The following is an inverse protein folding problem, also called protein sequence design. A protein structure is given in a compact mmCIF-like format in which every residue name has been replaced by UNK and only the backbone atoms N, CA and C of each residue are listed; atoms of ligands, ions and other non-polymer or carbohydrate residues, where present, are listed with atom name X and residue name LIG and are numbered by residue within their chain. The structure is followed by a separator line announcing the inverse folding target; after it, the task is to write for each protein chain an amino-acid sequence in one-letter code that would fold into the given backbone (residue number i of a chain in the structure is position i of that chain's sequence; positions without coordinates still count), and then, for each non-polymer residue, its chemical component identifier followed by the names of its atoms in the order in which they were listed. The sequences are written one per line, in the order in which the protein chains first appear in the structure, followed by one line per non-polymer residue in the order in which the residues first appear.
data_IF_733506971072
#
_entry.id   IF_733506971072
#
_cell.length_a   1.000
_cell.length_b   1.000
_cell.length_c   1.000
_cell.angle_alpha   90.00
_cell.angle_beta   90.00
_cell.angle_gamma   90.00
#
_symmetry.space_group_name_H-M   'P 1'
#
loop_
_entity.id
_entity.type
_entity.pdbx_description
1 polymer ?
#
# COMPACT_ATOMS: atom_id res chain seq x y z
N UNK A 1 14.16 -38.64 -8.96
CA UNK A 1 13.83 -37.97 -10.47
C UNK A 1 13.66 -38.63 -11.11
N UNK A 2 12.32 -38.74 -11.67
CA UNK A 2 11.82 -40.07 -12.27
C UNK A 2 12.86 -40.17 -13.95
N UNK A 3 12.85 -39.41 -14.36
CA UNK A 3 14.23 -39.01 -15.88
C UNK A 3 15.53 -39.85 -15.32
N UNK A 4 16.04 -39.34 -14.45
CA UNK A 4 17.47 -39.25 -13.90
C UNK A 4 17.66 -40.78 -13.73
N UNK A 5 16.39 -41.44 -13.05
CA UNK A 5 16.71 -42.84 -12.34
C UNK A 5 16.37 -43.59 -13.73
N UNK A 6 15.43 -43.53 -14.76
CA UNK A 6 15.35 -44.09 -16.14
C UNK A 6 16.48 -43.93 -16.75
N UNK A 7 17.47 -43.03 -17.05
CA UNK A 7 18.45 -42.91 -17.57
C UNK A 7 19.74 -43.54 -17.05
N UNK A 8 19.78 -43.91 -15.88
CA UNK A 8 20.71 -44.10 -15.03
C UNK A 8 20.08 -45.78 -14.04
N UNK A 9 19.62 -46.44 -14.74
CA UNK A 9 18.89 -48.01 -14.56
C UNK A 9 19.80 -48.74 -14.13
N UNK A 10 20.80 -49.04 -14.70
CA UNK A 10 22.02 -50.25 -14.67
C UNK A 10 22.49 -49.96 -13.19
N UNK A 11 23.04 -51.78 -12.87
CA UNK A 11 23.82 -51.64 -11.76
C UNK A 11 25.02 -51.08 -11.57
N UNK A 12 25.40 -50.59 -12.21
CA UNK A 12 26.61 -49.88 -11.87
C UNK A 12 26.64 -48.42 -11.99
N UNK A 13 25.33 -47.98 -11.82
CA UNK A 13 24.95 -46.47 -12.26
C UNK A 13 24.41 -45.96 -10.44
N UNK A 14 24.54 -47.85 -9.33
CA UNK A 14 24.15 -47.24 -8.26
C UNK A 14 24.79 -46.19 -7.44
N UNK A 15 25.71 -46.52 -7.52
CA UNK A 15 26.58 -45.28 -6.79
C UNK A 15 26.41 -43.94 -7.36
N UNK A 16 26.86 -43.34 -8.07
CA UNK A 16 25.98 -42.22 -8.86
C UNK A 16 24.83 -41.66 -8.60
N UNK A 17 24.11 -42.49 -8.75
CA UNK A 17 22.49 -42.06 -8.40
C UNK A 17 22.06 -41.96 -6.71
N UNK A 18 22.85 -42.91 -6.07
CA UNK A 18 23.43 -42.71 -4.54
C UNK A 18 23.83 -41.20 -4.04
N UNK A 19 24.66 -40.83 -4.71
CA UNK A 19 25.62 -39.53 -4.89
C UNK A 19 24.68 -38.41 -5.33
N UNK A 20 24.13 -38.55 -6.45
CA UNK A 20 23.26 -37.18 -6.86
C UNK A 20 21.85 -37.50 -5.82
N UNK A 21 21.11 -39.03 -5.32
CA UNK A 21 20.57 -38.20 -3.99
C UNK A 21 21.32 -37.65 -2.63
N UNK A 22 22.55 -38.01 -2.31
CA UNK A 22 22.40 -37.51 -1.29
C UNK A 22 23.23 -35.75 -1.42
N UNK A 23 23.64 -35.52 -2.77
CA UNK A 23 23.35 -33.84 -3.74
C UNK A 23 21.81 -33.19 -3.07
N UNK A 24 21.28 -33.57 -3.67
CA UNK A 24 19.63 -33.28 -3.99
C UNK A 24 19.22 -33.36 -2.07
N UNK A 25 19.72 -34.20 -1.28
CA UNK A 25 18.92 -33.97 0.51
C UNK A 25 19.93 -32.63 1.03
N UNK A 26 21.30 -32.58 0.92
CA UNK A 26 22.14 -31.28 1.12
C UNK A 26 21.44 -30.05 0.64
N UNK A 27 21.20 -29.93 -0.50
CA UNK A 27 20.77 -29.02 -1.24
C UNK A 27 19.44 -28.65 -0.37
N UNK A 28 18.83 -29.53 -0.49
CA UNK A 28 17.16 -29.37 0.34
C UNK A 28 17.42 -29.08 1.82
N UNK A 29 18.54 -29.36 2.71
CA UNK A 29 18.62 -29.15 3.87
C UNK A 29 19.41 -27.44 3.71
N UNK A 30 20.46 -26.88 3.05
CA UNK A 30 21.00 -25.89 2.68
C UNK A 30 20.01 -24.80 2.39
N UNK A 31 18.88 -24.87 1.43
CA UNK A 31 17.78 -24.70 1.05
C UNK A 31 17.09 -24.14 2.63
N UNK A 32 16.89 -25.23 3.28
CA UNK A 32 16.20 -25.10 4.81
C UNK A 32 16.61 -24.26 5.83
N UNK A 33 18.02 -24.40 5.56
CA UNK A 33 18.67 -23.71 6.46
C UNK A 33 18.85 -21.67 6.44
N UNK A 34 18.85 -21.76 5.01
CA UNK A 34 19.14 -20.08 4.55
C UNK A 34 17.24 -19.75 4.82
N UNK A 35 16.49 -20.25 4.05
CA UNK A 35 15.08 -20.03 5.09
C UNK A 35 14.82 -20.14 6.42
N UNK A 36 15.43 -20.64 6.82
CA UNK A 36 15.43 -20.95 8.79
C UNK A 36 16.13 -19.17 9.11
N UNK A 37 16.86 -18.95 8.37
CA UNK A 37 18.13 -17.68 8.69
C UNK A 37 17.12 -16.97 8.32
N UNK A 38 16.83 -16.29 7.20
CA UNK A 38 15.64 -15.28 6.58
C UNK A 38 14.43 -14.98 7.61
N UNK A 39 14.15 -15.95 8.15
CA UNK A 39 13.08 -16.46 9.00
C UNK A 39 13.89 -15.81 10.29
N UNK A 40 15.05 -15.98 10.84
CA UNK A 40 15.26 -15.71 12.15
C UNK A 40 15.58 -14.22 12.04
N UNK A 41 16.13 -13.81 10.58
CA UNK A 41 16.77 -12.22 10.89
C UNK A 41 15.27 -11.10 10.67
N UNK A 42 13.88 -11.95 9.85
CA UNK A 42 13.12 -10.97 9.83
C UNK A 42 12.34 -11.10 11.68
N UNK A 43 12.33 -12.32 12.05
CA UNK A 43 12.20 -12.49 13.39
C UNK A 43 12.34 -11.51 14.47
N UNK A 44 13.56 -10.95 14.15
CA UNK A 44 15.00 -10.46 15.12
C UNK A 44 14.67 -9.46 14.49
N UNK A 45 14.71 -8.59 13.48
CA UNK A 45 14.54 -6.95 13.04
C UNK A 45 13.53 -6.56 14.34
N UNK A 46 13.70 -6.04 14.80
CA UNK A 46 12.37 -5.39 15.99
C UNK A 46 11.44 -4.40 15.01
N UNK A 47 10.58 -4.93 15.31
CA UNK A 47 8.97 -4.52 15.24
C UNK A 47 9.06 -3.70 16.36
N UNK A 48 9.26 -2.44 16.67
CA UNK A 48 8.73 -2.03 18.74
C UNK A 48 7.69 -1.98 18.51
N UNK A 49 6.86 -2.96 19.06
CA UNK A 49 5.45 -2.67 19.56
C UNK A 49 5.58 -4.35 20.66
N UNK A 50 5.40 -3.43 21.76
CA UNK A 50 5.13 -4.72 22.76
C UNK A 50 3.49 -4.83 22.75
N UNK A 51 3.26 -6.09 22.78
CA UNK A 51 1.88 -6.70 22.70
C UNK A 51 1.37 -5.92 24.37
N UNK A 52 0.48 -5.30 24.01
CA UNK A 52 -0.49 -4.50 25.40
C UNK A 52 -1.05 -5.76 26.03
N UNK A 53 -1.17 -6.05 27.28
CA UNK A 53 -1.29 -7.01 28.18
C UNK A 53 -0.80 -8.33 27.87
N UNK A 54 0.59 -8.54 27.35
CA UNK A 54 1.32 -8.97 27.23
C UNK A 54 1.04 -11.03 26.85
N UNK A 55 -0.04 -10.81 25.72
CA UNK A 55 -0.37 -11.79 25.01
C UNK A 55 0.83 -12.34 23.98
N UNK A 56 0.63 -13.79 23.81
CA UNK A 56 0.91 -14.29 22.49
C UNK A 56 1.36 -13.33 21.18
N UNK A 57 2.12 -13.55 21.11
CA UNK A 57 2.27 -12.32 19.71
C UNK A 57 1.85 -13.33 18.70
N UNK A 58 1.63 -12.85 17.62
CA UNK A 58 0.82 -13.33 16.51
C UNK A 58 1.90 -14.12 15.68
N UNK A 59 3.40 -13.89 15.29
CA UNK A 59 4.16 -14.92 15.12
C UNK A 59 4.06 -15.99 16.19
N UNK A 60 3.97 -16.13 17.13
CA UNK A 60 4.27 -17.07 18.46
C UNK A 60 3.24 -18.13 18.45
N UNK A 61 2.10 -17.61 18.17
CA UNK A 61 0.78 -18.38 17.26
C UNK A 61 0.93 -19.10 16.16
N UNK A 62 1.57 -18.55 15.09
CA UNK A 62 2.02 -18.73 13.95
C UNK A 62 2.75 -20.39 13.85
N UNK A 63 3.72 -20.21 14.80
CA UNK A 63 4.79 -21.30 14.73
C UNK A 63 4.18 -22.65 15.09
N UNK A 64 3.11 -22.58 16.15
CA UNK A 64 2.64 -24.15 16.75
C UNK A 64 2.03 -24.66 15.72
N UNK A 65 1.10 -23.88 14.73
CA UNK A 65 0.42 -24.44 14.14
C UNK A 65 0.68 -25.30 12.98
N UNK A 66 1.50 -25.10 12.42
CA UNK A 66 2.69 -25.22 11.67
C UNK A 66 3.97 -26.62 10.93
N UNK A 67 4.23 -26.12 12.49
CA UNK A 67 5.55 -27.22 12.44
C UNK A 67 4.70 -28.81 12.52
N UNK A 68 3.80 -29.24 12.06
CA UNK A 68 3.78 -30.50 11.66
C UNK A 68 2.88 -30.66 10.40
N UNK A 69 3.56 -30.71 9.70
CA UNK A 69 3.93 -31.13 8.14
C UNK A 69 4.97 -31.14 7.38
N UNK A 70 5.29 -31.78 6.21
CA UNK A 70 6.46 -31.69 5.46
C UNK A 70 6.12 -31.10 4.23
N UNK A 71 5.96 -29.96 4.48
CA UNK A 71 5.42 -28.64 3.20
C UNK A 71 6.65 -28.79 2.33
N UNK A 72 6.11 -28.62 0.72
CA UNK A 72 6.43 -27.97 -0.54
C UNK A 72 7.04 -26.55 -0.46
N UNK A 73 8.06 -26.45 -1.60
CA UNK A 73 9.08 -25.39 -1.24
C UNK A 73 8.11 -24.05 -1.13
N UNK A 74 6.67 -24.31 -2.05
CA UNK A 74 5.96 -23.22 -2.75
C UNK A 74 5.34 -22.91 -1.44
N UNK A 75 4.59 -23.71 -0.65
CA UNK A 75 4.34 -23.60 0.67
C UNK A 75 4.88 -22.52 1.68
N UNK A 76 6.46 -23.28 1.53
CA UNK A 76 7.93 -22.50 2.83
C UNK A 76 7.29 -21.27 2.26
N UNK A 77 7.68 -20.51 0.99
CA UNK A 77 8.07 -19.35 0.24
C UNK A 77 6.74 -18.32 0.51
N UNK A 78 5.34 -19.10 0.36
CA UNK A 78 4.05 -18.78 0.79
C UNK A 78 3.99 -18.18 1.86
N UNK A 79 4.65 -18.86 3.14
CA UNK A 79 4.61 -18.53 4.59
C UNK A 79 5.72 -17.27 4.87
N UNK A 80 7.21 -17.49 4.24
CA UNK A 80 7.77 -16.70 4.44
C UNK A 80 7.59 -15.03 4.16
N UNK A 81 6.56 -15.29 2.85
CA UNK A 81 5.73 -13.98 2.21
C UNK A 81 4.87 -13.07 3.01
N UNK A 82 3.72 -13.97 3.97
CA UNK A 82 2.85 -13.86 5.18
C UNK A 82 4.06 -13.61 6.16
N UNK A 83 5.20 -13.72 6.54
CA UNK A 83 5.45 -13.46 7.53
C UNK A 83 6.12 -12.05 7.08
N UNK A 84 6.49 -11.81 6.37
CA UNK A 84 7.71 -10.70 5.76
C UNK A 84 6.58 -9.43 5.90
N UNK A 85 5.28 -10.03 5.44
CA UNK A 85 3.95 -8.54 4.97
C UNK A 85 3.58 -8.27 6.71
N UNK A 86 3.43 -9.43 7.73
CA UNK A 86 2.97 -9.49 8.99
C UNK A 86 4.38 -8.63 9.68
N UNK A 87 5.16 -8.47 9.85
CA UNK A 87 6.67 -7.78 9.62
C UNK A 87 6.01 -6.14 9.17
N UNK A 88 6.01 -6.13 8.03
CA UNK A 88 5.64 -4.78 7.62
C UNK A 88 4.38 -4.01 7.95
N UNK A 89 3.58 -5.13 8.09
CA UNK A 89 2.19 -4.25 8.88
C UNK A 89 2.77 -4.34 10.08
N UNK A 90 3.36 -4.13 11.02
CA UNK A 90 3.92 -3.66 12.44
C UNK A 90 4.79 -2.66 12.18
N UNK A 91 5.36 -2.51 11.61
CA UNK A 91 6.94 -1.62 11.33
C UNK A 91 5.81 -0.15 10.56
N UNK A 92 4.66 -0.78 10.16
CA UNK A 92 3.53 0.39 9.79
C UNK A 92 3.29 1.22 10.79
N UNK A 93 2.68 0.53 11.89
CA UNK A 93 2.21 1.54 13.16
C UNK A 93 2.94 2.04 13.73
N UNK A 94 4.29 2.30 13.22
CA UNK A 94 5.27 3.00 14.10
C UNK A 94 5.08 4.77 13.30
N UNK A 95 4.29 5.30 12.13
CA UNK A 95 3.62 5.74 11.45
C UNK A 95 2.37 6.27 12.30
N UNK A 96 2.42 7.56 12.68
CA UNK A 96 0.86 7.71 13.40
C UNK A 96 -0.22 8.20 12.56
N UNK A 97 0.11 8.50 11.45
CA UNK A 97 -0.89 8.82 10.37
C UNK A 97 -0.90 7.45 10.07
N UNK A 98 -2.32 7.05 9.49
CA UNK A 98 -2.88 5.74 9.20
C UNK A 98 -2.86 6.14 7.56
N UNK A 99 -2.82 7.07 7.08
CA UNK A 99 -2.87 7.35 5.62
C UNK A 99 -1.39 6.96 4.86
N UNK A 100 -0.13 7.66 5.76
CA UNK A 100 0.98 7.06 5.60
C UNK A 100 1.21 5.38 5.92
N UNK A 101 0.88 4.75 6.71
CA UNK A 101 0.66 3.49 7.04
C UNK A 101 0.73 2.82 5.59
N UNK A 102 -0.79 3.28 5.05
CA UNK A 102 -1.24 3.13 4.01
C UNK A 102 -0.28 2.50 2.47
N UNK A 103 0.18 4.25 2.52
CA UNK A 103 1.35 4.20 1.22
C UNK A 103 2.90 3.41 1.64
N UNK A 104 3.05 2.91 3.30
CA UNK A 104 4.30 2.28 3.27
C UNK A 104 3.98 0.86 3.00
N UNK A 105 2.54 0.54 3.15
CA UNK A 105 2.36 -0.94 2.71
C UNK A 105 1.84 -0.99 1.73
N UNK A 106 1.56 -0.24 0.38
CA UNK A 106 1.28 -0.11 -1.11
C UNK A 106 2.69 -0.13 -1.76
N UNK A 107 4.00 0.39 -1.26
CA UNK A 107 5.22 0.70 -1.75
C UNK A 107 5.97 -0.76 -1.66
N UNK A 108 5.47 -1.37 -0.62
CA UNK A 108 6.34 -2.58 -0.11
C UNK A 108 5.50 -3.89 -1.17
N UNK A 109 4.43 -3.92 -0.98
CA UNK A 109 3.70 -4.73 -1.66
C UNK A 109 3.67 -4.68 -3.01
N UNK A 110 3.58 -3.31 -3.75
CA UNK A 110 4.11 -3.57 -4.93
C UNK A 110 5.17 -3.99 -5.38
N UNK A 111 6.30 -3.64 -4.81
CA UNK A 111 7.57 -4.00 -4.85
C UNK A 111 7.80 -5.12 -4.54
N UNK A 112 7.32 -5.79 -3.94
CA UNK A 112 7.12 -7.32 -3.41
C UNK A 112 6.77 -8.70 -4.95
N UNK A 113 5.69 -7.80 -4.80
CA UNK A 113 4.73 -8.37 -6.05
C UNK A 113 5.87 -8.14 -7.50
N UNK A 114 6.39 -7.25 -7.54
CA UNK A 114 7.46 -7.16 -8.86
C UNK A 114 8.33 -7.88 -8.60
N UNK A 115 8.99 -8.13 -7.53
CA UNK A 115 9.87 -8.97 -7.55
C UNK A 115 10.06 -10.48 -7.71
N UNK A 116 8.86 -10.78 -7.37
CA UNK A 116 8.28 -12.19 -7.82
C UNK A 116 7.85 -12.15 -8.95
N UNK A 117 7.35 -11.60 -9.71
CA UNK A 117 6.74 -11.42 -11.30
C UNK A 117 8.19 -11.41 -11.87
N UNK A 118 9.21 -10.91 -11.58
CA UNK A 118 10.44 -10.59 -12.08
C UNK A 118 11.60 -11.62 -12.25
N UNK A 119 10.89 -12.59 -11.26
CA UNK A 119 11.65 -14.07 -10.88
C UNK A 119 11.30 -15.32 -10.96
N UNK A 120 11.59 -16.51 -10.57
CA UNK A 120 11.49 -18.29 -10.73
C UNK A 120 9.96 -17.90 -9.67
N UNK A 121 9.44 -17.53 -9.01
CA UNK A 121 9.01 -17.25 -7.57
C UNK A 121 7.87 -17.09 -8.09
N UNK A 122 7.72 -16.31 -9.33
CA UNK A 122 5.93 -16.24 -10.25
C UNK A 122 5.75 -18.00 -10.18
N UNK A 123 6.25 -18.84 -10.82
CA UNK A 123 5.85 -20.15 -11.02
C UNK A 123 5.73 -21.42 -9.58
N UNK A 124 6.58 -20.86 -8.82
CA UNK A 124 6.20 -21.37 -7.18
C UNK A 124 5.05 -20.80 -6.42
N UNK A 125 4.99 -19.53 -6.56
CA UNK A 125 3.77 -19.00 -5.97
C UNK A 125 2.50 -18.82 -6.63
N UNK A 126 2.66 -19.15 -8.28
CA UNK A 126 1.38 -18.85 -8.99
C UNK A 126 0.61 -17.24 -8.95
N UNK A 127 0.12 -17.72 -9.97
CA UNK A 127 -1.24 -16.03 -10.31
C UNK A 127 -2.24 -16.36 -9.31
N UNK A 128 -2.58 -16.93 -8.20
CA UNK A 128 -3.22 -16.77 -7.46
C UNK A 128 -2.77 -15.88 -6.26
N UNK A 129 -1.88 -16.14 -6.00
CA UNK A 129 -0.42 -15.30 -5.05
C UNK A 129 -0.38 -14.22 -5.63
N UNK A 130 -0.50 -13.90 -7.04
CA UNK A 130 -0.32 -12.61 -7.21
C UNK A 130 -1.57 -12.02 -7.42
N UNK A 131 -2.39 -12.18 -7.56
CA UNK A 131 -4.02 -11.39 -7.17
C UNK A 131 -4.32 -11.36 -5.99
N UNK A 132 -4.05 -12.10 -5.26
CA UNK A 132 -4.56 -11.77 -3.70
C UNK A 132 -3.23 -10.54 -3.41
N UNK A 133 -1.93 -10.66 -3.36
CA UNK A 133 -1.46 -9.29 -3.05
C UNK A 133 -1.69 -8.22 -3.73
N UNK A 134 -2.15 -8.35 -5.07
CA UNK A 134 -2.42 -7.07 -5.61
C UNK A 134 -3.87 -6.53 -5.26
N UNK A 135 -4.56 -7.49 -4.84
CA UNK A 135 -5.99 -6.94 -3.99
C UNK A 135 -5.64 -6.11 -3.17
N UNK A 136 -4.21 -6.77 -1.55
CA UNK A 136 -4.15 -6.34 -0.70
C UNK A 136 -3.88 -4.61 -1.06
N UNK A 137 -2.86 -4.48 -2.03
CA UNK A 137 -2.00 -2.97 -2.58
C UNK A 137 -3.70 -2.03 -3.34
N UNK A 138 -4.81 -2.70 -3.89
CA UNK A 138 -5.57 -1.95 -3.99
C UNK A 138 -6.63 -1.45 -2.38
N UNK A 139 -6.83 -2.40 -1.87
CA UNK A 139 -7.09 -2.04 -0.33
C UNK A 139 -6.39 -1.10 0.43
N UNK A 140 -5.24 -1.24 0.55
CA UNK A 140 -4.16 -0.09 0.83
C UNK A 140 -4.66 1.12 0.04
N UNK A 141 -4.90 1.42 -1.04
CA UNK A 141 -5.18 2.14 -1.79
C UNK A 141 -6.61 3.14 -1.23
N UNK A 142 -7.26 2.19 -0.99
CA UNK A 142 -8.60 2.26 -1.06
C UNK A 142 -8.61 3.01 0.92
N UNK A 143 -7.52 2.38 1.47
CA UNK A 143 -7.47 2.51 3.23
C UNK A 143 -7.04 4.19 3.31
N UNK A 144 -6.00 4.71 1.99
CA UNK A 144 -5.13 5.64 2.06
C UNK A 144 -6.61 7.04 1.67
N UNK A 145 -6.87 6.15 0.82
CA UNK A 145 -8.12 7.60 0.61
C UNK A 145 -9.05 7.79 1.56
N UNK A 146 -9.53 6.97 2.37
CA UNK A 146 -10.51 6.82 3.20
C UNK A 146 -9.80 7.63 4.47
N UNK A 147 -8.46 7.65 4.23
CA UNK A 147 -7.83 8.32 5.63
C UNK A 147 -7.07 9.77 5.67
N UNK A 148 -7.50 10.22 4.24
CA UNK A 148 -7.01 11.61 3.65
C UNK A 148 -7.98 12.01 3.53
N UNK A 149 -9.17 11.71 1.97
CA UNK A 149 -9.64 12.72 1.58
C UNK A 149 -11.01 12.50 2.01
N UNK A 150 -11.94 11.53 2.43
CA UNK A 150 -13.31 11.21 2.45
C UNK A 150 -13.33 12.46 4.10
N UNK A 151 -12.87 13.05 4.62
CA UNK A 151 -13.16 14.15 5.54
C UNK A 151 -12.86 15.74 4.91
N UNK A 152 -11.93 16.16 3.81
CA UNK A 152 -12.25 17.24 2.70
C UNK A 152 -14.03 16.79 2.27
N UNK A 153 -13.82 16.08 1.48
CA UNK A 153 -15.18 15.64 0.50
C UNK A 153 -16.31 15.30 1.46
N UNK A 154 -16.50 15.04 2.97
CA UNK A 154 -17.48 15.05 3.83
C UNK A 154 -17.67 16.61 4.13
N UNK A 155 -16.32 17.31 4.34
CA UNK A 155 -16.90 18.97 4.48
C UNK A 155 -17.73 19.48 2.76
N UNK A 156 -17.74 19.16 1.59
CA UNK A 156 -18.17 19.49 0.84
C UNK A 156 -19.39 19.20 0.06
N UNK A 157 -19.88 17.98 1.35
CA UNK A 157 -21.01 17.78 1.61
C UNK A 157 -22.41 18.92 1.86
N UNK A 158 -23.29 18.98 0.65
CA UNK A 158 -24.31 19.50 1.26
C UNK A 158 -25.74 19.01 1.94
N UNK A 159 -26.53 19.79 2.97
CA UNK A 159 -26.89 18.86 3.83
C UNK A 159 -28.54 19.57 3.13
N UNK A 160 -29.41 18.78 2.65
CA UNK A 160 -30.51 19.26 2.51
C UNK A 160 -31.61 19.27 3.36
N UNK A 161 -31.16 20.34 3.83
CA UNK A 161 -31.86 21.10 5.50
C UNK A 161 -32.35 22.22 4.75
N UNK A 162 -33.83 22.24 5.33
CA UNK A 162 -34.52 23.43 5.39
C UNK A 162 -34.16 24.47 6.10
N UNK A 163 -32.96 25.02 5.69
CA UNK A 163 -32.86 26.19 6.56
C UNK A 163 -32.88 27.08 5.35
N UNK A 164 -32.94 28.75 5.49
CA UNK A 164 -33.11 29.82 5.53
C UNK A 164 -31.82 29.82 4.05
N UNK A 165 -32.28 30.34 3.18
CA UNK A 165 -31.50 30.94 2.27
C UNK A 165 -30.03 31.55 2.72
N UNK A 166 -29.94 32.42 3.36
CA UNK A 166 -28.86 33.26 3.93
C UNK A 166 -27.95 32.43 4.86
N UNK A 167 -28.72 31.36 5.45
CA UNK A 167 -28.32 30.20 6.77
C UNK A 167 -27.34 29.40 5.59
N UNK A 168 -27.47 28.96 4.48
CA UNK A 168 -27.06 28.22 3.59
C UNK A 168 -25.85 28.73 3.11
N UNK A 169 -26.31 30.04 2.98
CA UNK A 169 -25.09 30.74 2.10
C UNK A 169 -23.52 31.19 2.99
N UNK A 170 -24.06 31.21 4.26
CA UNK A 170 -23.22 31.40 5.50
C UNK A 170 -21.80 30.12 5.49
N UNK A 171 -22.88 29.00 5.84
CA UNK A 171 -22.53 27.63 5.86
C UNK A 171 -21.52 27.16 4.77
N UNK A 172 -22.08 27.64 3.13
CA UNK A 172 -21.35 27.54 2.28
C UNK A 172 -19.93 28.13 2.06
N UNK A 173 -19.92 29.76 2.69
CA UNK A 173 -19.25 30.49 2.91
C UNK A 173 -17.84 29.45 4.40
N UNK A 174 -18.40 29.03 4.97
CA UNK A 174 -17.39 28.34 6.39
C UNK A 174 -16.96 26.94 5.70
N UNK A 175 -17.70 26.16 4.83
CA UNK A 175 -17.39 25.20 4.27
C UNK A 175 -16.20 25.48 3.37
N UNK A 176 -16.17 26.21 2.42
CA UNK A 176 -15.14 26.45 1.44
C UNK A 176 -14.20 27.14 2.29
N UNK A 177 -13.56 27.73 3.10
CA UNK A 177 -12.93 27.66 4.03
C UNK A 177 -12.18 26.60 4.52
N UNK A 178 -12.91 25.61 5.16
CA UNK A 178 -12.36 24.85 6.20
C UNK A 178 -11.68 24.29 4.96
N UNK A 179 -12.55 23.61 3.45
CA UNK A 179 -12.05 22.78 2.46
C UNK A 179 -10.53 23.54 2.35
N UNK A 180 -10.95 25.20 2.05
CA UNK A 180 -9.51 25.58 1.33
C UNK A 180 -7.94 25.21 2.36
N UNK A 181 -8.11 24.71 3.83
CA UNK A 181 -7.27 24.53 4.89
C UNK A 181 -6.61 23.36 4.83
N UNK A 182 -8.07 22.44 5.10
CA UNK A 182 -7.78 20.76 5.10
C UNK A 182 -6.74 20.30 3.41
N UNK A 183 -7.35 20.91 2.61
CA UNK A 183 -6.85 20.67 1.13
C UNK A 183 -5.48 20.93 1.21
N UNK A 184 -5.13 22.13 1.54
CA UNK A 184 -3.70 23.13 1.54
C UNK A 184 -2.89 22.26 2.79
N UNK A 185 -2.94 21.63 3.71
CA UNK A 185 -2.47 20.98 5.25
C UNK A 185 -2.37 19.63 4.41
N UNK A 186 -3.39 18.80 3.86
CA UNK A 186 -2.90 17.25 2.87
C UNK A 186 -2.33 17.59 1.86
N UNK A 187 -2.00 18.67 0.75
CA UNK A 187 -1.31 18.45 0.11
C UNK A 187 0.09 18.77 0.65
N UNK A 188 0.63 19.62 1.28
CA UNK A 188 2.02 19.84 2.51
C UNK A 188 2.25 19.17 3.05
N UNK A 189 1.59 18.00 3.67
CA UNK A 189 2.15 16.84 4.34
C UNK A 189 2.42 15.81 3.10
N UNK A 190 1.69 15.64 2.01
CA UNK A 190 1.37 14.35 1.05
C UNK A 190 2.71 14.93 0.20
N UNK A 191 3.26 16.03 -0.10
CA UNK A 191 3.61 15.79 -1.21
C UNK A 191 5.26 15.54 -0.70
N UNK A 192 5.65 15.26 0.64
CA UNK A 192 6.74 15.60 1.43
C UNK A 192 7.15 13.32 1.59
N UNK A 193 5.72 12.65 1.24
CA UNK A 193 6.02 11.04 1.01
C UNK A 193 6.03 10.87 -0.67
N UNK A 194 6.50 9.60 -0.55
CA UNK A 194 7.06 9.01 -1.70
C UNK A 194 6.43 7.87 -2.33
N UNK A 195 5.92 7.60 -3.43
CA UNK A 195 5.41 6.79 -3.87
C UNK A 195 6.70 5.74 -4.78
N UNK A 196 7.63 5.03 -5.00
CA UNK A 196 8.27 4.79 -5.36
C UNK A 196 8.00 4.08 -7.12
N UNK A 197 7.06 3.42 -7.05
CA UNK A 197 5.93 2.57 -8.61
C UNK A 197 5.41 4.07 -9.48
N UNK A 198 5.69 4.09 -10.06
CA UNK A 198 5.08 5.53 -11.06
C UNK A 198 4.33 5.31 -11.63
N UNK A 199 3.96 4.19 -11.80
CA UNK A 199 2.17 3.40 -12.16
C UNK A 199 1.72 3.98 -11.17
N UNK A 200 1.83 2.91 -10.11
CA UNK A 200 0.94 3.00 -8.84
C UNK A 200 1.21 4.61 -8.14
N UNK A 201 2.24 5.61 -8.40
CA UNK A 201 1.78 6.72 -8.07
C UNK A 201 0.81 7.48 -8.87
N UNK A 202 0.85 7.26 -10.12
CA UNK A 202 -0.24 7.63 -11.35
C UNK A 202 -1.51 7.14 -11.03
N UNK A 203 -1.69 5.79 -10.20
CA UNK A 203 -3.54 5.43 -10.31
C UNK A 203 -3.97 5.79 -9.23
N UNK A 204 -2.74 6.08 -8.00
CA UNK A 204 -3.28 7.05 -6.99
C UNK A 204 -3.55 8.70 -7.25
N UNK A 205 -2.99 9.09 -7.33
CA UNK A 205 -3.24 10.51 -8.61
C UNK A 205 -4.61 10.54 -8.88
N UNK A 206 -4.54 10.15 -10.01
CA UNK A 206 -6.18 9.86 -10.81
C UNK A 206 -7.46 9.38 -10.04
N UNK A 207 -6.97 8.37 -8.95
CA UNK A 207 -8.11 7.80 -7.92
C UNK A 207 -8.30 9.09 -6.98
N UNK A 208 -7.50 10.17 -6.68
CA UNK A 208 -7.99 11.12 -6.07
C UNK A 208 -8.58 11.92 -6.31
N UNK A 209 -8.34 12.83 -8.31
CA UNK A 209 -8.91 13.90 -8.72
C UNK A 209 -9.81 12.94 -9.08
N UNK A 210 -10.56 11.61 -9.74
CA UNK A 210 -11.51 11.08 -10.00
C UNK A 210 -12.96 11.00 -8.43
N UNK A 211 -12.73 11.59 -6.87
CA UNK A 211 -12.98 11.47 -6.12
C UNK A 211 -13.25 13.20 -5.56
N UNK A 212 -12.32 13.76 -5.97
CA UNK A 212 -12.19 15.03 -5.38
C UNK A 212 -13.16 16.08 -5.93
N UNK A 213 -12.71 15.56 -7.22
CA UNK A 213 -12.76 17.24 -8.59
C UNK A 213 -14.44 17.01 -8.68
N UNK A 214 -15.32 15.88 -8.61
CA UNK A 214 -16.76 16.06 -9.00
C UNK A 214 -17.18 16.47 -8.00
N UNK A 215 -17.01 16.27 -6.88
CA UNK A 215 -17.75 16.87 -5.46
C UNK A 215 -17.33 18.32 -5.36
N UNK A 216 -15.90 19.10 -6.06
CA UNK A 216 -15.56 20.45 -5.67
C UNK A 216 -16.13 21.25 -6.64
N UNK A 217 -16.65 20.37 -7.77
CA UNK A 217 -17.38 21.49 -8.88
C UNK A 217 -18.43 21.26 -8.74
N UNK A 218 -18.92 20.38 -7.83
CA UNK A 218 -20.97 20.70 -7.81
C UNK A 218 -20.55 21.09 -6.68
N UNK A 219 -19.92 21.57 -5.68
CA UNK A 219 -20.18 22.87 -4.57
C UNK A 219 -19.36 23.80 -5.44
N UNK A 220 -18.74 24.36 -5.74
CA UNK A 220 -18.59 25.15 -6.41
C UNK A 220 -19.55 25.60 -7.33
N UNK A 221 -20.12 25.38 -8.17
CA UNK A 221 -21.43 25.27 -9.26
C UNK A 221 -22.75 26.14 -8.39
N UNK A 222 -22.87 25.37 -7.35
CA UNK A 222 -24.43 25.79 -6.31
C UNK A 222 -23.25 27.08 -5.41
N UNK A 223 -22.23 27.25 -5.36
CA UNK A 223 -21.63 28.35 -4.26
C UNK A 223 -22.25 29.43 -5.24
N UNK A 224 -21.67 29.54 -6.79
CA UNK A 224 -21.81 30.77 -7.56
C UNK A 224 -23.00 31.18 -8.01
N UNK A 225 -24.49 29.74 -8.13
CA UNK A 225 -25.63 30.40 -8.29
C UNK A 225 -26.75 31.10 -6.73
N UNK A 226 -25.40 31.08 -5.81
CA UNK A 226 -26.55 31.29 -4.74
C UNK A 226 -26.68 33.54 -4.50
N UNK A 227 -27.82 33.83 -4.55
CA UNK A 227 -27.50 35.31 -5.15
C UNK A 227 -27.53 36.23 -3.77
N UNK A 228 -27.25 35.66 -2.52
CA UNK A 228 -26.57 36.25 -1.58
C UNK A 228 -25.26 36.17 -1.08
N UNK A 229 -24.67 35.33 -1.77
CA UNK A 229 -23.45 35.60 -1.91
C UNK A 229 -22.57 36.13 -2.72
N UNK A 230 -23.52 36.85 -4.28
CA UNK A 230 -22.74 38.47 -4.34
C UNK A 230 -21.76 38.05 -5.54
N UNK A 231 -21.49 39.16 -5.53
CA UNK A 231 -20.50 39.66 -6.60
C UNK A 231 -18.72 39.30 -6.49
N UNK A 232 -18.93 38.75 -4.81
CA UNK A 232 -17.92 38.44 -4.14
C UNK A 232 -17.66 36.69 -4.14
N UNK A 233 -18.16 35.97 -4.81
CA UNK A 233 -17.67 34.80 -5.12
C UNK A 233 -16.67 34.38 -5.31
N UNK A 234 -15.60 35.25 -5.74
CA UNK A 234 -14.59 35.00 -6.74
C UNK A 234 -13.65 35.41 -5.83
N UNK A 235 -13.84 35.62 -4.47
CA UNK A 235 -12.56 35.99 -3.93
C UNK A 235 -12.80 35.28 -2.84
N UNK A 236 -13.68 34.36 -2.74
CA UNK A 236 -13.81 33.48 -1.97
C UNK A 236 -13.28 32.02 -2.50
N UNK A 237 -12.93 31.78 -3.58
CA UNK A 237 -12.79 30.62 -4.61
C UNK A 237 -11.32 30.54 -4.44
N UNK A 238 -10.51 29.95 -3.74
CA UNK A 238 -9.13 30.30 -3.31
C UNK A 238 -8.56 29.23 -4.68
N UNK A 239 -8.98 28.23 -5.06
CA UNK A 239 -8.64 27.04 -6.02
C UNK A 239 -9.48 27.27 -6.95
N UNK A 240 -9.31 27.35 -8.52
CA UNK A 240 -10.25 26.40 -9.78
C UNK A 240 -9.85 24.60 -10.00
N UNK A 241 -10.78 24.45 -10.32
CA UNK A 241 -10.79 22.79 -10.55
C UNK A 241 -9.17 22.20 -11.09
N UNK A 242 -8.59 23.26 -11.78
CA UNK A 242 -7.37 23.05 -12.55
C UNK A 242 -5.92 22.94 -11.53
N UNK A 243 -6.36 24.32 -10.50
CA UNK A 243 -5.42 24.52 -9.19
C UNK A 243 -5.47 22.91 -8.70
N UNK A 244 -6.60 22.29 -8.40
CA UNK A 244 -6.89 21.34 -7.84
C UNK A 244 -6.21 20.21 -7.76
N UNK A 245 -6.07 20.21 -9.64
CA UNK A 245 -5.70 18.92 -10.68
C UNK A 245 -4.11 19.07 -9.89
N UNK A 246 -3.50 20.36 -11.06
CA UNK A 246 -2.21 21.02 -10.31
C UNK A 246 -1.32 20.18 -9.27
N UNK A 247 -1.82 20.58 -7.67
CA UNK A 247 -1.78 20.34 -6.62
C UNK A 247 -1.34 18.67 -6.56
N UNK A 248 -2.76 18.15 -6.70
CA UNK A 248 -2.86 16.73 -6.72
C UNK A 248 -1.45 15.77 -7.34
N UNK A 249 -1.20 16.41 -8.59
CA UNK A 249 -0.33 16.35 -9.82
C UNK A 249 1.19 16.17 -8.99
N UNK A 250 1.46 17.02 -8.02
CA UNK A 250 2.77 17.70 -7.04
C UNK A 250 2.88 16.30 -6.33
N UNK A 251 1.73 15.27 -5.92
CA UNK A 251 1.96 14.78 -4.78
C UNK A 251 2.85 13.11 -4.74
N UNK A 252 3.02 12.64 -3.25
CA UNK A 252 4.44 11.40 -3.61
C UNK A 252 5.25 11.47 -4.58
N UNK A 253 6.21 12.85 -4.47
CA UNK A 253 7.42 12.57 -5.17
C UNK A 253 8.49 13.20 -4.33
N UNK A 254 8.33 13.21 -3.14
CA UNK A 254 8.94 13.66 -2.11
C UNK A 254 9.53 14.87 -2.23
N UNK A 255 10.42 15.64 -1.44
CA UNK A 255 10.98 17.59 -1.47
C UNK A 255 11.79 16.94 -2.68
N UNK A 256 12.05 16.76 -3.97
CA UNK A 256 12.84 16.85 -4.62
C UNK A 256 12.07 17.91 -5.83
N UNK A 257 11.48 18.83 -5.69
CA UNK A 257 10.56 19.17 -6.58
C UNK A 257 11.91 20.94 -6.43
N UNK A 258 13.21 20.78 -5.70
CA UNK A 258 13.64 21.68 -6.34
C UNK A 258 15.61 21.86 -6.14
N UNK A 259 15.82 20.68 -7.17
CA UNK A 259 17.00 20.25 -7.04
C UNK A 259 17.02 20.65 -8.94
N UNK A 260 16.66 22.26 -9.57
CA UNK A 260 17.13 22.26 -11.03
C UNK A 260 18.37 21.87 -11.38
N UNK A 261 17.83 21.42 -12.96
CA UNK A 261 19.34 21.19 -13.69
C UNK A 261 20.54 21.53 -13.55
N UNK A 262 21.39 20.69 -12.67
CA UNK A 262 23.00 21.13 -13.33
C UNK A 262 23.23 20.43 -13.98
N UNK A 263 24.39 20.60 -14.95
CA UNK A 263 25.08 20.43 -16.42
C UNK A 263 26.17 19.76 -15.93
#
# INVERSE_FOLDING_TARGET
MPEFDSVFSDQYCLVLRNEAVTIWKRLGEAIRGIFMELENLIRRDPAKAAVPGGGLHPITRYLDDRRASSSSMSVQMAWIMELLESNLEMKSKIYRDSALCSVFMMNNGRYIVQKVKDSELVSLLGDDWIRKHNAKVRQYCTNYQRSSWNKIIGTLKLDNSSLASNAIAKSMKEKIKSFNTQFEDVCKTQSSWIVFDEQLREEMRISVSRLLLPAYRNFIGRLQCMPEIGRNTDRLIRYNPEDIEARINELFEGNNGSSGVRK
#
